data_IF_107304643653
#
_entry.id   IF_107304643653
#
_cell.length_a   1.000
_cell.length_b   1.000
_cell.length_c   1.000
_cell.angle_alpha   90.00
_cell.angle_beta   90.00
_cell.angle_gamma   90.00
#
_symmetry.space_group_name_H-M   'P 1'
#
loop_
_entity.id
_entity.type
_entity.pdbx_description
1 polymer ?
#
# COMPACT_ATOMS: atom_id res chain seq x y z
N UNK A 1 -0.65 12.26 -7.29
CA UNK A 1 -0.27 10.77 -6.91
C UNK A 1 -1.78 10.98 -6.08
N UNK A 2 -2.19 9.53 -5.73
CA UNK A 2 -3.28 9.24 -4.76
C UNK A 2 -2.11 8.17 -4.01
N UNK A 3 -1.39 8.33 -2.97
CA UNK A 3 -0.60 6.96 -2.22
C UNK A 3 -1.36 6.65 -1.20
N UNK A 4 -1.40 4.90 -1.23
CA UNK A 4 -1.46 4.47 -0.06
C UNK A 4 -0.19 3.73 1.05
N UNK A 5 -0.20 3.81 2.18
CA UNK A 5 0.40 2.65 2.86
C UNK A 5 -0.54 2.63 4.11
N UNK A 6 0.43 1.87 4.54
CA UNK A 6 -0.13 0.96 6.08
C UNK A 6 0.89 0.99 7.19
N UNK A 7 0.18 0.83 8.28
CA UNK A 7 0.81 0.47 9.53
C UNK A 7 0.34 -0.58 10.31
N UNK A 8 0.47 -1.33 10.64
CA UNK A 8 -0.07 -2.29 12.11
C UNK A 8 1.46 -2.85 12.84
N UNK A 9 1.40 -3.66 14.50
CA UNK A 9 1.98 -4.55 14.96
C UNK A 9 1.13 -5.81 15.06
N UNK A 10 1.59 -7.19 14.85
CA UNK A 10 0.64 -8.06 15.26
C UNK A 10 -0.13 -8.35 16.44
N UNK A 11 0.53 -7.50 17.95
CA UNK A 11 -0.65 -7.19 19.06
C UNK A 11 -2.00 -6.38 18.66
N UNK A 12 -2.10 -5.88 17.53
CA UNK A 12 -2.92 -4.98 17.21
C UNK A 12 -4.45 -5.46 16.56
N UNK A 13 -4.14 -6.54 15.98
CA UNK A 13 -5.43 -7.74 15.71
C UNK A 13 -5.93 -5.98 14.15
N UNK A 14 -5.33 -4.91 13.91
CA UNK A 14 -6.08 -4.52 12.71
C UNK A 14 -4.35 -3.66 12.22
N UNK A 15 -4.90 -3.06 11.06
CA UNK A 15 -4.07 -2.42 10.00
C UNK A 15 -4.57 -1.08 9.74
N UNK A 16 -3.72 -0.40 10.21
CA UNK A 16 -4.06 1.53 9.72
C UNK A 16 -3.52 1.40 8.21
N UNK A 17 -4.67 1.79 7.17
CA UNK A 17 -4.44 2.80 6.11
C UNK A 17 -4.12 3.61 6.05
N UNK A 18 -3.44 4.84 5.44
CA UNK A 18 -3.31 6.36 5.20
C UNK A 18 -3.42 5.98 3.44
N UNK A 19 -4.23 7.08 3.19
CA UNK A 19 -3.92 7.96 2.23
C UNK A 19 -3.79 8.95 1.99
N UNK A 20 -2.92 9.59 0.82
CA UNK A 20 -2.28 10.65 0.58
C UNK A 20 -2.72 11.19 -0.66
N UNK A 21 -3.51 12.28 -0.85
CA UNK A 21 -3.67 13.07 -2.42
C UNK A 21 -2.32 13.87 -2.05
N UNK A 22 -1.47 13.58 -3.19
CA UNK A 22 0.02 14.77 -2.75
C UNK A 22 -0.03 14.93 -4.20
N UNK A 23 1.01 16.27 -4.70
CA UNK A 23 1.32 16.95 -5.81
C UNK A 23 2.79 16.22 -6.18
N UNK A 24 3.06 15.72 -7.10
CA UNK A 24 4.43 15.81 -7.66
C UNK A 24 5.44 16.59 -7.18
N UNK A 25 5.62 18.08 -6.92
CA UNK A 25 6.45 18.54 -5.94
C UNK A 25 6.20 18.03 -4.26
N UNK A 26 5.21 16.95 -3.72
CA UNK A 26 5.10 16.70 -2.64
C UNK A 26 4.46 17.46 -1.61
N UNK A 27 3.42 18.36 -2.26
CA UNK A 27 2.66 19.26 -1.88
C UNK A 27 1.50 18.62 -1.42
N UNK A 28 1.11 18.09 0.09
CA UNK A 28 -0.14 17.43 0.58
C UNK A 28 -1.24 17.99 0.04
N UNK A 29 -2.72 17.72 -0.51
CA UNK A 29 -3.66 17.90 -0.36
C UNK A 29 -4.91 17.30 0.59
N UNK A 30 -5.18 16.36 0.44
CA UNK A 30 -6.00 15.49 1.43
C UNK A 30 -5.35 14.38 1.81
N UNK A 31 -5.79 14.34 3.05
CA UNK A 31 -5.76 12.32 3.53
C UNK A 31 -6.84 11.78 3.63
N UNK A 32 -7.15 10.89 3.76
CA UNK A 32 -8.04 9.29 4.00
C UNK A 32 -7.68 8.17 4.94
N UNK A 33 -8.57 7.62 5.88
CA UNK A 33 -7.76 6.83 6.53
C UNK A 33 -8.92 5.56 6.21
N UNK A 34 -8.37 4.61 6.52
CA UNK A 34 -9.12 3.18 6.86
C UNK A 34 -8.38 1.95 7.61
N UNK A 35 -9.12 1.08 7.99
CA UNK A 35 -8.71 0.10 8.71
C UNK A 35 -8.90 -1.08 7.82
N UNK A 36 -7.83 -1.92 8.00
CA UNK A 36 -7.85 -3.49 7.47
C UNK A 36 -7.62 -4.73 8.24
N UNK A 37 -8.68 -5.90 8.41
CA UNK A 37 -8.45 -6.93 9.15
C UNK A 37 -6.65 -7.28 9.20
N UNK A 38 -6.04 -7.39 10.32
CA UNK A 38 -4.45 -8.09 10.46
C UNK A 38 -4.56 -9.70 9.68
N UNK A 39 -4.36 -9.78 8.88
CA UNK A 39 -4.20 -11.29 8.10
C UNK A 39 -5.64 -11.40 7.40
N UNK A 40 -6.44 -10.57 7.18
CA UNK A 40 -7.74 -10.50 7.20
C UNK A 40 -7.28 -10.31 5.15
N UNK A 41 -8.36 -10.58 4.57
CA UNK A 41 -8.77 -10.70 2.47
C UNK A 41 -9.16 -9.15 2.37
N UNK A 42 -9.32 -8.29 3.18
CA UNK A 42 -10.33 -6.82 3.48
C UNK A 42 -9.05 -5.91 2.68
N UNK A 43 -7.79 -6.01 2.36
CA UNK A 43 -6.81 -5.31 2.16
C UNK A 43 -7.23 -4.24 0.98
N UNK A 44 -8.11 -4.65 0.08
CA UNK A 44 -8.49 -4.19 -1.55
C UNK A 44 -9.67 -3.12 -1.19
N UNK A 45 -10.85 -3.81 -0.58
CA UNK A 45 -11.61 -2.99 -0.02
C UNK A 45 -11.51 -1.63 0.43
N UNK A 46 -10.56 -2.22 1.65
CA UNK A 46 -10.36 -1.03 2.62
C UNK A 46 -9.22 0.24 1.60
N UNK A 47 -8.56 -0.27 0.66
CA UNK A 47 -8.04 0.37 -0.05
C UNK A 47 -9.01 1.21 -1.18
N UNK A 48 -10.00 0.92 -1.94
CA UNK A 48 -11.01 1.27 -2.23
C UNK A 48 -11.54 2.36 -1.37
N UNK A 49 -12.20 2.21 0.00
CA UNK A 49 -12.46 3.13 0.69
C UNK A 49 -11.64 4.35 0.80
N UNK A 50 -10.37 4.08 0.96
CA UNK A 50 -9.41 5.66 0.79
C UNK A 50 -9.29 6.16 -0.75
N UNK A 51 -9.54 5.85 -1.64
CA UNK A 51 -9.57 6.00 -2.96
C UNK A 51 -11.20 6.21 -3.21
N UNK A 52 -11.97 5.96 -3.45
CA UNK A 52 -13.33 7.24 -2.87
C UNK A 52 -13.44 8.09 -2.62
N UNK A 53 -12.50 8.69 -1.15
CA UNK A 53 -12.40 9.70 -1.25
C UNK A 53 -10.89 10.59 -1.78
N UNK A 54 -10.57 9.98 -2.20
CA UNK A 54 -8.94 10.76 -2.55
C UNK A 54 -9.46 10.94 -4.05
N UNK A 55 -10.18 9.81 -4.96
CA UNK A 55 -9.99 10.39 -6.78
C UNK A 55 -10.81 11.32 -6.97
N UNK A 56 -10.37 11.87 -7.95
CA UNK A 56 -10.32 12.87 -8.74
C UNK A 56 -10.22 12.93 -10.00
N UNK A 57 -10.76 13.59 -11.05
CA UNK A 57 -10.04 13.64 -12.01
C UNK A 57 -9.11 13.94 -13.11
N UNK A 58 -7.96 14.97 -11.93
CA UNK A 58 -6.52 15.01 -12.24
C UNK A 58 -5.79 14.32 -11.17
N UNK A 59 -6.07 13.02 -11.23
CA UNK A 59 -5.06 12.39 -10.19
C UNK A 59 -4.68 11.22 -11.24
N UNK A 60 -3.19 11.78 -11.68
CA UNK A 60 -2.81 10.85 -12.92
C UNK A 60 -2.15 9.39 -12.58
N UNK A 61 -2.16 8.83 -10.93
CA UNK A 61 -1.78 7.40 -10.84
C UNK A 61 -2.11 7.41 -9.22
N UNK A 62 -2.43 5.59 -8.66
CA UNK A 62 -2.49 5.14 -7.53
C UNK A 62 -1.06 4.43 -7.44
N UNK A 63 -0.66 5.13 -6.11
CA UNK A 63 0.51 4.13 -6.11
C UNK A 63 0.29 3.92 -4.44
N UNK A 64 0.57 2.22 -4.48
CA UNK A 64 1.16 1.21 -3.10
C UNK A 64 2.43 1.42 -2.29
N UNK A 65 2.44 1.36 -0.92
CA UNK A 65 3.42 1.06 -0.71
C UNK A 65 3.01 -0.58 -0.41
N UNK A 66 3.99 -1.18 -1.21
CA UNK A 66 3.62 -2.90 -1.38
C UNK A 66 2.48 -3.25 -2.01
N UNK A 67 2.19 -4.59 -2.18
CA UNK A 67 1.05 -5.64 -2.77
C UNK A 67 0.85 -6.31 -1.28
N UNK A 68 1.43 -6.94 -0.66
CA UNK A 68 1.29 -7.65 0.01
C UNK A 68 1.57 -7.07 1.66
N UNK A 69 0.39 -6.80 1.83
CA UNK A 69 0.32 -6.07 3.21
C UNK A 69 -0.37 -6.61 4.85
N UNK A 70 -0.30 -5.95 5.71
CA UNK A 70 -1.38 -6.45 6.89
C UNK A 70 -1.31 -8.26 7.33
N UNK A 71 0.43 -8.11 7.20
CA UNK A 71 0.62 -9.91 7.60
C UNK A 71 -0.41 -10.59 6.18
N UNK A 72 0.09 -10.57 5.78
CA UNK A 72 -0.39 -11.69 4.10
C UNK A 72 -2.18 -11.03 3.96
N UNK A 73 -3.12 -9.80 3.86
CA UNK A 73 -3.58 -9.73 3.41
C UNK A 73 -3.00 -8.97 2.09
N UNK A 74 -3.54 -8.27 0.82
CA UNK A 74 -3.34 -7.88 -0.27
C UNK A 74 -3.58 -6.60 -0.59
N UNK A 75 -2.98 -5.70 -1.23
CA UNK A 75 -4.00 -4.91 -2.55
C UNK A 75 -3.82 -5.49 -3.66
N UNK A 76 -5.04 -5.64 -4.78
CA UNK A 76 -5.24 -6.13 -5.81
C UNK A 76 -5.02 -5.34 -6.57
N UNK A 77 -4.45 -4.77 -7.38
CA UNK A 77 -4.04 -3.39 -8.26
C UNK A 77 -4.76 -4.09 -9.75
N UNK A 78 -5.07 -4.90 -10.40
CA UNK A 78 -5.89 -5.48 -11.33
C UNK A 78 -7.25 -4.58 -10.89
N UNK A 79 -7.73 -4.92 -9.57
CA UNK A 79 -9.29 -5.03 -9.42
C UNK A 79 -9.50 -3.43 -8.64
N UNK A 80 -8.13 -2.51 -8.72
CA UNK A 80 -8.38 -1.32 -8.22
C UNK A 80 -8.18 -0.67 -9.63
N UNK A 81 -7.10 -1.50 -11.12
CA UNK A 81 -7.24 -0.25 -11.79
C UNK A 81 -8.41 -0.12 -12.69
N UNK A 82 -9.44 -1.76 -12.23
CA UNK A 82 -10.30 -1.85 -13.43
C UNK A 82 -11.69 -0.81 -12.98
N UNK A 83 -11.24 -0.65 -11.59
CA UNK A 83 -12.75 0.05 -10.99
C UNK A 83 -12.76 1.26 -11.06
N UNK A 84 -11.29 2.16 -10.68
CA UNK A 84 -11.17 3.36 -10.78
C UNK A 84 -11.00 4.12 -12.50
N UNK A 85 -9.88 3.15 -12.98
CA UNK A 85 -9.71 3.52 -14.11
C UNK A 85 -8.38 4.11 -14.40
N UNK A 86 -7.47 4.61 -12.80
CA UNK A 86 -6.42 5.31 -13.00
C UNK A 86 -5.57 4.16 -12.85
N UNK A 87 -4.34 4.49 -13.13
CA UNK A 87 -3.09 3.69 -13.36
C UNK A 87 -2.92 3.28 -11.82
N UNK A 88 -2.51 1.69 -11.65
CA UNK A 88 -2.16 1.96 -10.45
C UNK A 88 -0.56 0.84 -10.52
N UNK A 89 0.05 1.38 -9.59
CA UNK A 89 1.16 0.62 -8.79
C UNK A 89 2.11 -0.18 -7.24
N UNK A 90 2.17 -0.72 -7.40
CA UNK A 90 3.16 -1.10 -6.07
C UNK A 90 3.96 -1.09 -6.15
N UNK A 91 4.87 -0.46 -5.29
CA UNK A 91 5.93 -0.01 -4.98
C UNK A 91 7.00 -1.01 -4.04
N UNK A 92 7.91 -1.86 -4.22
CA UNK A 92 8.75 -2.36 -3.05
C UNK A 92 10.24 -1.65 -3.07
N UNK A 93 10.85 -1.02 -2.37
CA UNK A 93 12.13 -0.55 -1.89
C UNK A 93 13.16 -1.61 -1.66
N UNK A 94 12.99 -2.61 -1.14
CA UNK A 94 14.45 -4.14 -1.11
C UNK A 94 13.88 -4.96 -2.05
N UNK A 95 14.47 -5.36 -2.34
CA UNK A 95 14.68 -7.20 -2.93
C UNK A 95 13.21 -8.03 -2.12
N UNK A 96 12.43 -8.57 -3.08
CA UNK A 96 10.97 -9.66 -2.39
C UNK A 96 12.53 -10.53 -1.95
N UNK A 97 11.91 -10.80 -0.92
CA UNK A 97 12.81 -12.05 -0.65
C UNK A 97 11.85 -13.09 0.46
N UNK A 98 12.19 -14.18 0.25
CA UNK A 98 11.30 -15.17 1.32
C UNK A 98 10.21 -15.90 0.61
N UNK A 99 9.55 -16.87 1.50
CA UNK A 99 8.62 -18.13 0.77
C UNK A 99 7.17 -18.00 1.51
N UNK A 100 6.61 -16.94 1.16
CA UNK A 100 5.76 -16.30 1.45
C UNK A 100 4.41 -17.90 1.07
N UNK A 101 4.31 -18.15 0.25
CA UNK A 101 3.33 -19.33 -0.07
C UNK A 101 3.60 -20.28 1.09
N UNK A 102 4.73 -20.62 1.67
CA UNK A 102 5.01 -22.05 2.86
C UNK A 102 4.38 -20.93 3.67
N UNK A 103 4.68 -20.02 4.38
CA UNK A 103 4.39 -19.22 5.63
C UNK A 103 2.93 -18.86 5.39
N UNK A 104 2.19 -18.95 4.12
CA UNK A 104 0.35 -18.35 4.02
C UNK A 104 -0.21 -19.89 3.91
N UNK A 105 0.97 -21.11 3.64
CA UNK A 105 -0.18 -22.51 3.65
C UNK A 105 0.05 -22.77 5.52
N UNK A 106 1.20 -22.37 6.04
CA UNK A 106 1.03 -22.87 7.61
C UNK A 106 0.03 -21.48 8.56
N UNK A 107 -0.10 -20.59 8.16
CA UNK A 107 -0.41 -19.59 9.36
C UNK A 107 -2.34 -19.56 8.98
N UNK A 108 -2.77 -20.18 7.51
CA UNK A 108 -3.55 -19.59 7.31
C UNK A 108 -4.70 -21.45 6.87
N UNK A 109 -5.82 -21.19 7.19
CA UNK A 109 -6.80 -22.33 6.72
C UNK A 109 -7.31 -22.04 5.58
N UNK A 110 -7.41 -20.66 4.95
CA UNK A 110 -7.97 -20.71 3.41
C UNK A 110 -6.49 -20.34 2.82
N UNK A 111 -5.43 -21.03 2.06
CA UNK A 111 -4.30 -20.66 2.03
C UNK A 111 -4.55 -20.58 0.69
N UNK A 112 -5.15 -21.82 0.27
CA UNK A 112 -5.47 -22.12 -1.00
C UNK A 112 -5.84 -20.40 -1.81
N UNK A 113 -6.38 -20.49 -1.86
CA UNK A 113 -7.61 -18.78 -1.89
C UNK A 113 -6.28 -17.90 -1.66
N UNK A 114 -5.75 -17.62 -1.00
CA UNK A 114 -4.36 -16.72 -0.75
C UNK A 114 -3.36 -16.73 -1.79
N UNK A 115 -2.96 -17.85 -1.29
CA UNK A 115 -1.73 -18.07 -2.51
C UNK A 115 -1.62 -18.03 -4.15
N UNK A 116 -3.20 -18.50 -4.52
CA UNK A 116 -3.79 -18.25 -5.84
C UNK A 116 -4.08 -16.56 -5.84
N UNK A 117 -4.29 -15.93 -4.81
CA UNK A 117 -4.47 -13.86 -5.16
C UNK A 117 -2.91 -13.41 -4.78
N UNK A 118 -1.84 -14.16 -4.44
CA UNK A 118 -0.85 -13.73 -4.52
C UNK A 118 0.00 -13.83 -5.72
N UNK A 119 -0.12 -14.84 -6.55
CA UNK A 119 0.47 -15.44 -7.74
C UNK A 119 0.11 -14.30 -8.60
N UNK A 120 -1.55 -14.28 -8.66
CA UNK A 120 -2.21 -12.91 -9.98
C UNK A 120 -1.12 -11.60 -9.37
N UNK A 121 -0.78 -11.50 -8.51
CA UNK A 121 0.08 -10.54 -8.17
C UNK A 121 1.29 -10.39 -9.56
N UNK A 122 1.51 -12.09 -9.91
CA UNK A 122 2.70 -12.03 -10.70
C UNK A 122 4.05 -11.47 -9.75
N UNK A 123 4.96 -11.40 -10.43
CA UNK A 123 6.45 -11.12 -10.31
C UNK A 123 7.04 -9.36 -10.48
N UNK A 124 7.74 -8.80 -9.31
CA UNK A 124 7.50 -7.07 -9.96
C UNK A 124 9.18 -7.36 -11.18
N UNK A 125 8.86 -5.88 -11.58
CA UNK A 125 9.90 -5.69 -12.97
C UNK A 125 10.71 -4.44 -12.31
N UNK A 126 12.25 -4.94 -11.79
CA UNK A 126 12.90 -3.65 -10.97
C UNK A 126 13.17 -2.64 -11.68
N UNK A 127 12.96 -1.63 -11.49
CA UNK A 127 13.58 -0.44 -11.67
C UNK A 127 15.11 0.43 -11.06
N UNK A 128 15.70 0.85 -11.99
CA UNK A 128 16.63 1.56 -11.71
C UNK A 128 16.65 2.82 -11.70
N UNK A 129 16.89 3.90 -10.78
CA UNK A 129 16.34 5.49 -10.74
C UNK A 129 18.08 6.06 -11.22
N UNK A 130 17.96 7.05 -11.88
CA UNK A 130 19.31 7.87 -11.68
C UNK A 130 19.90 8.30 -10.81
N UNK A 131 19.62 8.17 -9.36
CA UNK A 131 20.33 8.38 -8.49
C UNK A 131 20.43 6.91 -7.83
N UNK A 132 20.48 5.78 -8.92
CA UNK A 132 21.13 4.75 -8.37
C UNK A 132 20.89 4.00 -7.53
N UNK A 133 19.58 4.05 -6.97
CA UNK A 133 18.41 3.22 -6.46
C UNK A 133 17.94 2.57 -7.15
N UNK A 134 17.39 0.87 -6.52
CA UNK A 134 16.67 0.28 -6.73
C UNK A 134 15.90 -0.05 -5.79
N UNK A 135 14.53 0.01 -6.91
CA UNK A 135 12.88 -0.35 -6.56
C UNK A 135 12.15 -1.66 -6.95
N UNK A 136 11.15 -2.28 -6.85
CA UNK A 136 10.56 -3.10 -7.38
C UNK A 136 9.08 -3.11 -7.54
N UNK A 137 8.86 -2.77 -9.06
CA UNK A 137 7.32 -2.36 -9.15
C UNK A 137 6.39 -3.13 -9.96
N UNK A 138 5.64 -3.40 -9.43
CA UNK A 138 4.06 -4.21 -10.12
C UNK A 138 3.42 -2.97 -10.59
N UNK A 139 2.92 -3.09 -11.98
CA UNK A 139 1.75 -2.28 -12.47
C UNK A 139 0.60 -2.57 -13.22
N UNK A 140 -0.75 -1.92 -12.99
CA UNK A 140 -1.58 -2.11 -13.79
C UNK A 140 -2.24 -1.08 -14.82
N UNK A 141 -2.87 -1.04 -16.00
CA UNK A 141 -3.08 0.04 -16.58
C UNK A 141 -1.70 1.15 -17.14
N UNK A 142 -0.60 0.44 -16.78
CA UNK A 142 0.44 1.48 -17.37
C UNK A 142 2.19 0.34 -17.03
N UNK A 143 2.80 0.75 -18.37
CA UNK A 143 4.34 -0.26 -18.02
C UNK A 143 4.75 0.08 -16.98
N UNK A 144 5.44 -1.02 -16.10
CA UNK A 144 6.24 -0.85 -15.08
C UNK A 144 7.61 0.06 -15.18
N UNK A 145 8.32 0.14 -15.98
CA UNK A 145 9.31 1.10 -16.64
C UNK A 145 8.41 2.69 -16.45
N UNK A 146 7.35 3.06 -16.98
CA UNK A 146 6.44 4.70 -16.46
C UNK A 146 5.94 4.78 -14.97
N UNK A 147 5.86 3.15 -14.74
CA UNK A 147 5.08 3.65 -12.94
C UNK A 147 6.51 3.77 -12.21
N UNK A 148 8.32 3.19 -13.01
CA UNK A 148 8.94 3.50 -12.20
C UNK A 148 9.20 5.24 -12.58
N UNK A 149 9.35 5.90 -13.65
CA UNK A 149 9.60 6.86 -13.78
C UNK A 149 8.47 7.94 -12.66
N UNK A 150 7.49 7.63 -12.33
CA UNK A 150 6.13 7.96 -11.71
C UNK A 150 6.60 7.97 -10.17
N UNK A 151 7.00 7.11 -10.06
CA UNK A 151 7.44 7.04 -8.33
C UNK A 151 8.84 7.86 -8.31
N UNK A 152 9.75 7.82 -9.05
CA UNK A 152 11.18 8.58 -9.09
C UNK A 152 11.45 10.45 -9.57
N UNK A 153 10.14 10.65 -10.42
CA UNK A 153 10.07 12.20 -10.05
C UNK A 153 8.92 12.64 -8.68
N UNK A 154 8.70 11.96 -8.49
CA UNK A 154 8.05 11.90 -6.96
C UNK A 154 9.09 11.51 -5.47
N UNK A 155 10.21 11.16 -5.71
CA UNK A 155 11.01 11.20 -4.42
C UNK A 155 12.04 12.28 -4.70
N UNK A 156 11.83 12.87 -3.06
CA UNK A 156 13.12 13.73 -2.66
C UNK A 156 13.70 13.20 -1.63
N UNK A 157 12.92 12.92 -0.89
CA UNK A 157 14.37 12.08 -0.12
C UNK A 157 14.97 10.76 0.22
N UNK A 158 15.77 10.36 -0.17
CA UNK A 158 16.39 8.80 -0.76
C UNK A 158 15.10 8.19 -1.73
N UNK A 159 14.82 7.08 -1.62
CA UNK A 159 14.50 5.96 -2.84
C UNK A 159 12.54 5.39 -2.47
N UNK A 160 12.42 6.48 -1.69
CA UNK A 160 10.95 6.16 -1.48
C UNK A 160 9.91 7.73 -1.76
N UNK A 161 9.08 7.22 -3.12
CA UNK A 161 8.03 8.46 -3.67
C UNK A 161 7.68 9.19 -2.29
N UNK A 162 7.74 10.47 -2.25
CA UNK A 162 7.24 11.11 -1.13
C UNK A 162 6.21 11.16 -0.66
N UNK A 163 5.10 10.76 -1.52
CA UNK A 163 3.20 10.91 -1.20
C UNK A 163 3.12 9.29 -0.64
N UNK A 164 4.13 8.11 -0.87
CA UNK A 164 3.98 7.08 -0.03
C UNK A 164 5.00 7.45 1.33
N UNK A 165 5.72 8.13 1.56
CA UNK A 165 6.49 8.33 2.59
C UNK A 165 5.90 8.98 3.67
N UNK A 166 4.71 9.83 3.13
CA UNK A 166 4.01 10.60 3.83
C UNK A 166 2.48 9.77 4.55
N UNK A 167 2.15 9.06 3.37
CA UNK A 167 1.24 8.20 3.92
C UNK A 167 1.55 7.08 5.27
N UNK A 168 3.01 6.80 4.63
CA UNK A 168 3.46 5.91 5.72
C UNK A 168 3.40 6.16 6.99
N UNK A 169 3.88 7.75 7.45
CA UNK A 169 3.59 8.69 8.72
C UNK A 169 2.60 8.92 9.36
N UNK A 170 1.78 9.12 8.48
CA UNK A 170 0.31 9.46 8.71
C UNK A 170 -0.03 7.91 9.40
N UNK A 171 -0.38 6.74 8.80
CA UNK A 171 -0.41 5.50 9.08
C UNK A 171 0.00 5.30 10.51
N UNK A 172 1.43 5.30 10.66
CA UNK A 172 2.11 5.09 11.83
C UNK A 172 1.36 6.00 12.92
N UNK A 173 1.13 7.46 12.88
CA UNK A 173 0.75 8.41 13.57
C UNK A 173 -0.75 7.83 14.21
N UNK A 174 -1.62 7.82 12.91
CA UNK A 174 -2.99 7.04 13.19
C UNK A 174 -2.87 5.90 14.59
N UNK A 175 -2.38 5.14 13.71
CA UNK A 175 -2.00 3.64 14.54
C UNK A 175 -1.70 4.26 15.86
N UNK A 176 -0.92 4.58 16.27
CA UNK A 176 -0.53 5.09 17.75
C UNK A 176 -1.30 5.20 18.61
N UNK A 177 -2.04 7.01 17.55
CA UNK A 177 -3.65 7.03 17.87
C UNK A 177 -4.54 6.36 18.85
N UNK A 178 -4.65 5.46 17.58
CA UNK A 178 -5.99 4.28 17.95
C UNK A 178 -5.33 3.82 19.22
N UNK A 179 -4.43 3.08 19.40
CA UNK A 179 -3.74 2.61 20.06
C UNK A 179 -4.29 3.07 21.12
N UNK A 180 -3.78 4.02 21.83
CA UNK A 180 -4.43 5.35 22.85
C UNK A 180 -5.30 4.90 23.62
N UNK A 181 -6.25 5.18 22.11
CA UNK A 181 -7.83 5.39 22.65
C UNK A 181 -8.64 4.04 23.18
N UNK A 182 -8.11 2.97 22.37
CA UNK A 182 -8.60 1.67 22.50
C UNK A 182 -8.25 1.12 24.24
N UNK A 183 -7.00 1.28 24.55
CA UNK A 183 -6.41 1.19 26.02
C UNK A 183 -7.19 2.03 27.18
N UNK A 184 -7.21 3.30 26.65
CA UNK A 184 -8.50 4.11 27.61
C UNK A 184 -10.09 3.75 27.81
N UNK A 185 -10.74 2.63 26.47
CA UNK A 185 -11.79 2.34 27.23
C UNK A 185 -11.70 1.48 27.72
N UNK A 186 -10.59 0.54 27.56
CA UNK A 186 -10.46 -1.14 28.55
C UNK A 186 -10.12 -0.89 29.70
N UNK A 187 -9.59 0.27 30.09
CA UNK A 187 -9.03 0.31 31.55
C UNK A 187 -9.93 1.64 31.63
N UNK A 188 -10.90 2.04 31.59
CA UNK A 188 -12.03 3.24 32.17
C UNK A 188 -12.97 2.27 31.77
N UNK A 189 -13.51 1.62 33.11
CA UNK A 189 -14.44 1.49 33.83
C UNK A 189 -14.31 1.11 35.27
#
# INVERSE_FOLDING_TARGET
MAAIAESFALSDGYSVYAGVLARRDGAVEYVALATATLGGTDGTEAASNILDALLRPDVAMVMLDGCVVSFYNWFDGEVLWRRYGKPVACYVFEKPEGRVEDAVRKLFPDWQARVEALRRLGPPTPYYTKTGYKIYVRSWGIDPVDAGKAAEVCMRFGKVPEPLRVAKIIAAGARQFLKKGIIKHVNGN
#
